data_IF_983755996266
#
_entry.id   IF_983755996266
#
_cell.length_a   1.000
_cell.length_b   1.000
_cell.length_c   1.000
_cell.angle_alpha   90.00
_cell.angle_beta   90.00
_cell.angle_gamma   90.00
#
_symmetry.space_group_name_H-M   'P 1'
#
loop_
_entity.id
_entity.type
_entity.pdbx_description
1 polymer ?
#
# COMPACT_ATOMS: atom_id res chain seq x y z
N UNK A 1 6.90 -10.49 -11.91
CA UNK A 1 5.85 -9.26 -12.69
C UNK A 1 5.09 -9.52 -10.91
N UNK A 2 5.33 -8.01 -10.58
CA UNK A 2 4.56 -7.82 -9.69
C UNK A 2 3.04 -7.85 -9.72
N UNK A 3 1.82 -8.72 -10.27
CA UNK A 3 0.60 -8.40 -10.53
C UNK A 3 0.37 -9.69 -9.46
N UNK A 4 0.09 -9.05 -7.89
CA UNK A 4 -0.51 -9.77 -6.66
C UNK A 4 0.79 -10.29 -5.82
N UNK A 5 1.12 -11.06 -5.05
CA UNK A 5 2.09 -11.99 -4.51
C UNK A 5 1.47 -13.17 -4.22
N UNK A 6 2.23 -14.43 -4.04
CA UNK A 6 2.39 -15.55 -4.22
C UNK A 6 2.69 -15.86 -2.25
N UNK A 7 2.12 -16.97 -2.38
CA UNK A 7 2.62 -17.85 -0.46
C UNK A 7 4.00 -17.31 -0.33
N UNK A 8 4.91 -17.75 -1.23
CA UNK A 8 6.68 -18.32 -1.15
C UNK A 8 7.01 -16.42 -1.53
N UNK A 9 6.74 -16.08 -2.05
CA UNK A 9 6.81 -14.47 -1.42
C UNK A 9 7.01 -13.54 -0.81
N UNK A 10 5.53 -13.55 -0.24
CA UNK A 10 5.33 -13.15 0.76
C UNK A 10 6.50 -13.79 2.29
N UNK A 11 6.25 -15.03 2.00
CA UNK A 11 7.42 -15.45 3.29
C UNK A 11 8.57 -15.05 2.79
N UNK A 12 9.29 -15.10 1.64
CA UNK A 12 10.26 -15.11 0.96
C UNK A 12 10.11 -13.38 2.30
N UNK A 13 10.00 -11.84 2.47
CA UNK A 13 9.84 -11.06 2.34
C UNK A 13 10.30 -11.17 4.02
N UNK A 14 9.12 -12.01 4.92
CA UNK A 14 9.25 -11.96 6.06
C UNK A 14 10.17 -12.92 6.50
N UNK A 15 10.98 -13.56 6.03
CA UNK A 15 11.83 -14.31 6.10
C UNK A 15 13.39 -13.33 6.17
N UNK A 16 12.84 -12.20 4.93
CA UNK A 16 13.65 -10.87 4.93
C UNK A 16 14.00 -10.01 6.09
N UNK A 17 12.92 -9.90 7.14
CA UNK A 17 12.99 -8.98 8.29
C UNK A 17 11.67 -7.92 8.07
N UNK A 18 11.11 -8.35 7.33
CA UNK A 18 9.78 -7.26 7.20
C UNK A 18 8.57 -8.22 8.53
N UNK A 19 8.17 -6.68 9.49
CA UNK A 19 7.55 -7.56 10.14
C UNK A 19 5.79 -7.62 9.96
N UNK A 20 5.76 -6.81 8.87
CA UNK A 20 4.56 -6.33 8.33
C UNK A 20 4.17 -6.12 6.94
N UNK A 21 3.38 -7.07 5.65
CA UNK A 21 3.53 -6.46 4.22
C UNK A 21 2.39 -5.88 4.61
N UNK A 22 2.56 -4.66 3.26
CA UNK A 22 1.07 -4.19 3.09
C UNK A 22 0.86 -4.13 1.61
N UNK A 23 -0.53 -4.19 1.06
CA UNK A 23 -0.50 -4.71 -0.24
C UNK A 23 -1.55 -3.62 -1.00
N UNK A 24 -1.68 -3.38 -2.48
CA UNK A 24 -2.13 -2.91 -2.87
C UNK A 24 -3.60 -3.45 -3.83
N UNK A 25 -3.93 -2.51 -4.87
CA UNK A 25 -5.19 -2.80 -6.01
C UNK A 25 -4.63 -4.08 -6.16
N UNK A 26 -3.44 -5.22 -6.28
CA UNK A 26 -3.34 -6.13 -6.90
C UNK A 26 -3.28 -7.21 -6.33
N UNK A 27 -3.40 -7.05 -4.92
CA UNK A 27 -3.01 -7.75 -3.17
C UNK A 27 -4.23 -9.24 -3.53
N UNK A 28 -5.56 -9.10 -3.99
CA UNK A 28 -6.05 -10.18 -4.16
C UNK A 28 -6.13 -10.81 -5.82
N UNK A 29 -5.44 -10.47 -6.57
CA UNK A 29 -5.49 -10.80 -8.06
C UNK A 29 -5.05 -12.31 -7.61
N UNK A 30 -4.12 -13.14 -6.77
CA UNK A 30 -3.73 -14.02 -7.05
C UNK A 30 -4.53 -15.26 -5.85
N UNK A 31 -5.44 -15.71 -6.01
CA UNK A 31 -6.18 -16.75 -5.32
C UNK A 31 -5.22 -17.47 -4.24
N UNK A 32 -3.82 -17.97 -4.38
CA UNK A 32 -2.70 -18.49 -4.05
C UNK A 32 -3.26 -18.22 -2.32
N UNK A 33 -2.91 -16.90 -2.21
CA UNK A 33 -2.76 -16.09 -1.30
C UNK A 33 -3.54 -16.12 -0.05
N UNK A 34 -5.29 -16.11 -0.93
CA UNK A 34 -6.21 -16.18 0.08
C UNK A 34 -5.50 -16.73 1.41
N UNK A 35 -5.70 -18.01 2.20
CA UNK A 35 -5.29 -18.49 2.95
C UNK A 35 -4.42 -18.03 3.87
N UNK A 36 -3.20 -17.40 3.55
CA UNK A 36 -2.45 -16.95 4.21
C UNK A 36 -3.08 -15.44 4.50
N UNK A 37 -3.91 -14.63 4.18
CA UNK A 37 -4.19 -13.62 4.07
C UNK A 37 -5.43 -13.79 5.40
N UNK A 38 -5.94 -14.86 5.41
CA UNK A 38 -6.69 -15.08 6.80
C UNK A 38 -6.17 -16.01 7.78
N UNK A 39 -5.19 -16.86 7.67
CA UNK A 39 -4.05 -16.63 8.41
C UNK A 39 -3.23 -16.19 9.27
N UNK A 40 -2.49 -15.10 8.72
CA UNK A 40 -1.53 -13.92 9.27
C UNK A 40 -2.10 -13.11 8.93
N UNK A 41 -1.94 -12.12 10.61
CA UNK A 41 -2.35 -11.02 10.61
C UNK A 41 -1.34 -9.82 10.37
N UNK A 42 -0.34 -10.38 9.79
CA UNK A 42 0.54 -9.05 9.64
C UNK A 42 0.86 -9.29 8.04
N UNK A 43 -0.08 -9.81 7.14
CA UNK A 43 -0.35 -9.32 6.03
C UNK A 43 -1.73 -8.76 5.50
N UNK A 44 -1.26 -7.43 5.19
CA UNK A 44 -2.30 -6.21 5.04
C UNK A 44 -2.97 -6.36 3.46
N UNK A 45 -4.45 -6.15 3.66
CA UNK A 45 -4.84 -6.06 2.51
C UNK A 45 -5.81 -4.58 2.32
N UNK A 46 -5.43 -3.53 1.68
CA UNK A 46 -6.42 -2.55 1.83
C UNK A 46 -8.02 -2.92 2.97
N UNK A 47 -8.08 -1.77 3.96
CA UNK A 47 -9.05 -1.80 4.95
C UNK A 47 -10.70 -1.36 4.08
N UNK A 48 -10.32 -0.49 2.93
CA UNK A 48 -11.76 -0.22 2.01
C UNK A 48 -11.97 -1.46 1.60
N UNK A 49 -11.69 -2.01 0.95
CA UNK A 49 -12.57 -3.78 0.71
C UNK A 49 -13.42 -4.07 1.32
N UNK A 50 -14.53 -4.60 0.65
CA UNK A 50 -15.61 -5.34 1.45
C UNK A 50 -15.41 -6.10 2.12
N UNK A 51 -16.21 -6.29 3.49
CA UNK A 51 -16.08 -7.23 4.74
C UNK A 51 -15.48 -8.36 4.64
N UNK A 52 -16.12 -9.09 3.11
CA UNK A 52 -15.93 -10.70 3.04
C UNK A 52 -14.49 -10.96 2.01
N UNK A 53 -13.95 -10.06 1.72
CA UNK A 53 -12.19 -9.73 1.29
C UNK A 53 -11.92 -10.50 2.61
N UNK A 54 -10.95 -12.06 1.97
CA UNK A 54 -10.06 -12.52 2.77
C UNK A 54 -8.89 -11.40 2.89
N UNK A 55 -8.68 -12.00 4.33
CA UNK A 55 -7.42 -11.07 5.14
C UNK A 55 -8.14 -10.00 5.94
N UNK A 56 -7.18 -8.56 6.59
CA UNK A 56 -7.51 -7.59 7.24
C UNK A 56 -6.92 -6.36 6.92
N UNK A 57 -7.14 -5.52 7.35
CA UNK A 57 -7.35 -3.70 6.88
C UNK A 57 -5.93 -3.18 7.43
N UNK A 58 -5.66 -3.74 8.69
CA UNK A 58 -4.87 -3.33 9.73
C UNK A 58 -4.33 -4.06 11.06
N UNK A 59 -3.63 -3.69 11.53
CA UNK A 59 -2.64 -4.88 12.47
C UNK A 59 -2.96 -3.54 13.50
N UNK A 60 -1.95 -4.06 15.06
CA UNK A 60 -1.46 -3.38 15.91
C UNK A 60 -0.31 -4.24 16.51
N UNK A 61 1.06 -3.86 16.73
CA UNK A 61 2.10 -4.60 16.52
C UNK A 61 2.12 -4.02 18.02
N UNK A 62 2.47 -5.76 18.76
CA UNK A 62 2.87 -5.56 20.19
C UNK A 62 4.89 -5.23 19.96
N UNK A 63 5.36 -3.98 20.41
CA UNK A 63 6.97 -3.67 20.33
C UNK A 63 7.01 -3.24 21.77
N UNK A 64 6.63 -4.06 22.81
CA UNK A 64 7.07 -4.02 24.38
C UNK A 64 6.03 -2.84 24.63
N UNK A 65 7.38 -1.41 25.11
CA UNK A 65 6.59 -0.12 25.21
C UNK A 65 5.99 0.63 24.71
N UNK A 66 6.11 0.47 23.47
CA UNK A 66 4.89 1.10 22.42
C UNK A 66 4.01 0.29 21.88
N UNK A 67 3.26 0.08 21.27
CA UNK A 67 2.28 -0.38 20.28
C UNK A 67 1.81 0.27 19.20
N UNK A 68 2.47 -0.53 18.12
CA UNK A 68 2.26 0.13 16.26
C UNK A 68 1.18 0.00 15.75
N UNK A 69 0.10 0.79 15.66
CA UNK A 69 -1.32 0.20 14.33
C UNK A 69 -0.67 0.71 12.92
N UNK A 70 -0.72 -0.41 11.98
CA UNK A 70 -0.11 -0.33 10.48
C UNK A 70 -1.34 -0.39 10.24
N UNK A 71 -1.96 0.28 9.01
CA UNK A 71 -3.00 0.65 8.38
C UNK A 71 -2.93 0.50 6.62
N UNK A 72 -3.57 0.06 6.28
CA UNK A 72 -3.41 -0.29 4.26
C UNK A 72 -4.96 0.12 3.80
N UNK A 73 -4.58 1.57 3.02
CA UNK A 73 -5.42 2.11 2.55
C UNK A 73 -5.95 1.67 1.04
N UNK A 74 -6.61 2.09 0.02
CA UNK A 74 -6.83 2.10 -1.26
C UNK A 74 -7.51 3.34 -2.34
N UNK A 75 -6.81 4.15 -2.59
CA UNK A 75 -7.52 5.45 -3.05
C UNK A 75 -8.68 4.61 -4.07
N UNK A 76 -9.16 5.86 -4.64
CA UNK A 76 -10.53 5.33 -5.31
C UNK A 76 -10.29 6.57 -7.14
N UNK A 77 -9.71 7.66 -6.98
CA UNK A 77 -9.44 8.76 -7.66
C UNK A 77 -8.56 7.98 -9.32
N UNK A 78 -8.98 7.98 -10.59
CA UNK A 78 -8.08 7.14 -11.18
C UNK A 78 -8.10 5.88 -11.28
N UNK A 79 -9.00 4.98 -9.91
CA UNK A 79 -8.57 3.76 -9.64
C UNK A 79 -9.86 2.68 -9.83
N UNK A 80 -10.27 1.54 -9.83
CA UNK A 80 -11.22 0.71 -9.62
C UNK A 80 -11.81 1.27 -8.72
N UNK A 81 -13.23 1.61 -8.40
CA UNK A 81 -14.62 2.09 -7.66
C UNK A 81 -14.34 0.93 -6.72
N UNK A 82 -14.18 1.42 -5.13
CA UNK A 82 -13.85 0.79 -3.83
C UNK A 82 -14.81 1.79 -3.18
N UNK A 83 -15.19 1.56 -1.52
CA UNK A 83 -15.19 1.95 -0.53
C UNK A 83 -14.78 3.26 -0.16
N UNK A 84 -14.66 4.20 0.58
CA UNK A 84 -14.58 5.34 0.50
C UNK A 84 -13.14 5.35 1.76
N UNK A 85 -12.03 5.45 1.38
CA UNK A 85 -10.65 5.56 2.02
C UNK A 85 -10.97 6.53 3.11
N UNK A 86 -11.18 7.97 3.48
CA UNK A 86 -11.47 8.65 4.69
C UNK A 86 -12.37 7.81 5.33
N UNK A 87 -13.28 7.64 5.64
CA UNK A 87 -14.22 6.39 6.15
C UNK A 87 -13.56 5.51 6.64
N UNK A 88 -13.07 4.71 5.87
CA UNK A 88 -12.10 3.04 6.22
C UNK A 88 -10.90 3.90 7.24
N UNK A 89 -10.15 4.89 7.01
CA UNK A 89 -9.47 5.57 7.91
C UNK A 89 -10.05 6.11 8.97
N UNK A 90 -10.60 6.62 8.99
CA UNK A 90 -11.69 7.11 10.51
C UNK A 90 -11.81 5.87 11.47
N UNK A 91 -12.62 5.11 11.00
CA UNK A 91 -12.39 3.79 11.47
C UNK A 91 -11.52 2.86 12.12
N UNK A 92 -10.67 2.77 11.11
CA UNK A 92 -9.19 1.73 11.64
C UNK A 92 -8.56 2.83 12.63
N UNK A 93 -8.02 3.97 12.39
CA UNK A 93 -7.23 4.73 13.62
C UNK A 93 -8.10 4.96 14.50
N UNK A 94 -9.63 4.76 14.58
CA UNK A 94 -10.11 4.80 15.85
C UNK A 94 -10.02 3.32 16.71
N UNK A 95 -10.41 2.33 15.89
CA UNK A 95 -10.28 1.16 16.45
C UNK A 95 -8.66 0.47 17.08
N UNK A 96 -7.87 1.42 16.35
CA UNK A 96 -6.40 1.26 17.24
C UNK A 96 -5.83 2.28 17.76
N UNK A 97 -6.88 3.01 18.11
CA UNK A 97 -6.20 4.26 19.37
C UNK A 97 -7.32 3.69 20.26
N UNK A 98 -8.27 3.10 20.32
CA UNK A 98 -9.26 2.24 21.57
C UNK A 98 -8.22 0.95 21.77
N UNK A 99 -7.27 0.36 20.64
CA UNK A 99 -6.54 -0.43 21.54
C UNK A 99 -5.30 -0.53 21.70
N UNK A 100 -4.96 0.91 22.12
CA UNK A 100 -4.04 1.54 22.81
C UNK A 100 -2.80 1.88 21.71
N UNK A 101 -2.96 2.33 20.38
CA UNK A 101 -1.85 2.49 19.72
C UNK A 101 -1.31 3.81 19.97
N UNK A 102 0.15 3.78 20.48
CA UNK A 102 0.63 5.33 20.46
C UNK A 102 1.37 5.35 19.41
N UNK A 103 1.60 4.69 17.98
CA UNK A 103 2.19 5.11 16.95
C UNK A 103 1.27 4.59 16.21
N UNK A 104 0.37 5.30 14.75
CA UNK A 104 -0.23 4.85 13.30
C UNK A 104 0.37 4.99 12.30
N UNK A 105 1.04 4.02 11.61
CA UNK A 105 1.68 4.44 10.53
C UNK A 105 0.28 3.90 8.98
N UNK A 106 0.46 4.62 8.08
CA UNK A 106 -0.74 4.27 7.27
C UNK A 106 0.05 4.72 5.40
N UNK A 107 -0.33 3.06 4.95
CA UNK A 107 0.50 3.10 3.52
C UNK A 107 -0.85 3.34 2.98
N UNK A 108 -1.28 4.49 2.07
CA UNK A 108 -2.34 4.93 1.25
C UNK A 108 -1.81 4.40 -0.03
N UNK A 109 -2.78 3.44 -0.89
CA UNK A 109 -2.14 3.07 -2.09
C UNK A 109 -2.86 3.86 -3.13
N UNK A 110 -2.65 4.93 -3.53
CA UNK A 110 -3.42 5.48 -4.85
C UNK A 110 -3.02 6.01 -5.82
N UNK A 111 -3.46 6.66 -7.33
CA UNK A 111 -3.29 7.39 -8.15
C UNK A 111 -2.88 8.90 -7.98
N UNK A 112 -4.14 9.62 -7.70
CA UNK A 112 -4.42 10.39 -7.40
C UNK A 112 -3.34 11.46 -6.59
N UNK A 113 -2.49 12.52 -6.72
CA UNK A 113 -1.78 13.48 -5.61
C UNK A 113 -3.15 14.06 -5.08
N UNK A 114 -3.78 14.49 -5.67
CA UNK A 114 -5.11 15.28 -4.66
C UNK A 114 -5.54 14.60 -3.90
N UNK A 115 -5.76 13.38 -3.87
CA UNK A 115 -6.61 12.58 -3.21
C UNK A 115 -5.32 11.97 -1.79
N UNK A 116 -4.23 11.67 -2.19
CA UNK A 116 -3.29 11.41 -1.47
C UNK A 116 -3.30 12.34 -0.38
N UNK A 117 -2.39 14.12 -0.65
CA UNK A 117 -2.39 14.60 0.18
C UNK A 117 -3.83 15.20 0.56
N UNK A 118 -5.14 15.22 -0.12
CA UNK A 118 -6.21 15.26 0.58
C UNK A 118 -6.33 14.39 2.19
N UNK A 119 -6.07 13.46 1.92
CA UNK A 119 -6.33 12.06 3.24
C UNK A 119 -5.07 12.46 4.47
N UNK A 120 -3.62 13.19 3.43
CA UNK A 120 -2.26 13.56 4.12
C UNK A 120 -2.81 14.44 5.41
N UNK A 121 -4.04 15.78 4.63
CA UNK A 121 -4.59 16.77 5.79
C UNK A 121 -5.49 16.25 6.51
N UNK A 122 -6.28 15.17 6.01
CA UNK A 122 -7.42 15.13 7.07
C UNK A 122 -6.87 14.13 7.94
N UNK A 123 -5.88 13.37 8.05
CA UNK A 123 -5.05 12.55 9.43
C UNK A 123 -4.76 13.42 10.12
N UNK A 124 -3.99 15.02 9.80
CA UNK A 124 -2.67 15.46 10.18
C UNK A 124 -3.70 15.40 11.96
N UNK A 125 -1.98 15.28 12.68
CA UNK A 125 -2.17 15.43 13.80
C UNK A 125 -3.08 14.12 14.53
N UNK A 126 -3.77 12.93 13.60
CA UNK A 126 -4.34 12.17 14.36
C UNK A 126 -3.51 10.97 14.16
N UNK A 127 -2.73 10.73 13.14
CA UNK A 127 -1.88 9.55 12.82
C UNK A 127 -0.31 10.34 12.55
N UNK A 128 0.93 9.18 12.75
CA UNK A 128 2.28 9.85 13.25
C UNK A 128 2.53 9.63 11.70
N UNK A 129 2.66 8.93 10.75
CA UNK A 129 3.07 9.11 9.46
C UNK A 129 1.92 8.63 8.41
N UNK A 130 1.95 9.03 7.75
CA UNK A 130 1.16 8.51 5.85
C UNK A 130 1.58 8.62 4.78
N UNK A 131 2.33 7.56 4.41
CA UNK A 131 3.36 7.46 2.99
C UNK A 131 2.26 7.19 1.35
N UNK A 132 2.30 7.47 0.78
CA UNK A 132 1.46 7.03 -0.72
C UNK A 132 2.33 5.97 -0.96
N UNK A 133 1.83 5.15 -1.60
CA UNK A 133 2.38 3.93 -2.73
C UNK A 133 1.77 4.15 -4.06
N UNK A 134 1.58 2.86 -5.21
CA UNK A 134 1.35 2.89 -5.97
C UNK A 134 1.65 3.66 -7.68
N UNK A 135 2.22 4.34 -7.35
CA UNK A 135 2.83 5.83 -8.68
C UNK A 135 3.81 5.21 -9.17
N UNK A 136 4.81 4.38 -8.77
CA UNK A 136 6.22 3.61 -8.50
C UNK A 136 7.25 4.36 -9.07
N UNK A 137 7.57 6.20 -8.95
CA UNK A 137 8.01 7.04 -8.57
C UNK A 137 8.16 7.71 -7.18
N UNK A 138 9.21 7.60 -6.82
CA UNK A 138 9.57 8.24 -5.11
C UNK A 138 9.16 9.96 -5.40
N UNK A 139 8.34 10.38 -4.72
CA UNK A 139 8.10 12.39 -4.72
C UNK A 139 9.59 12.64 -3.87
N UNK A 140 9.76 13.88 -3.88
CA UNK A 140 11.02 14.80 -3.06
C UNK A 140 9.93 15.69 -2.16
N UNK A 141 8.67 15.57 -2.11
CA UNK A 141 7.83 16.26 -0.93
C UNK A 141 7.60 15.58 0.33
N UNK A 142 8.79 14.66 1.08
CA UNK A 142 8.52 14.59 2.19
C UNK A 142 8.83 15.56 3.45
N UNK A 143 8.07 15.63 4.14
CA UNK A 143 7.59 16.85 5.34
C UNK A 143 6.76 16.12 6.62
N UNK A 144 7.05 16.97 7.98
CA UNK A 144 6.10 16.53 9.19
C UNK A 144 4.98 17.95 8.93
N UNK A 145 3.31 17.52 9.13
CA UNK A 145 2.88 18.37 8.73
C UNK A 145 2.31 18.87 9.78
N UNK A 146 1.73 20.64 9.81
CA UNK A 146 1.40 21.23 10.91
C UNK A 146 0.66 20.49 11.93
N UNK A 147 0.41 19.69 11.86
CA UNK A 147 -0.39 18.88 13.17
C UNK A 147 0.72 17.55 13.49
N UNK A 148 1.58 17.67 12.54
CA UNK A 148 3.18 16.50 13.64
C UNK A 148 2.94 15.20 12.89
N UNK A 149 2.17 15.18 11.64
CA UNK A 149 1.95 13.85 10.55
C UNK A 149 3.40 13.79 9.87
N UNK A 150 3.88 12.78 10.07
CA UNK A 150 4.97 12.46 8.67
C UNK A 150 4.20 11.86 7.26
N UNK A 151 4.47 12.65 6.38
CA UNK A 151 3.83 12.69 5.27
C UNK A 151 4.69 12.74 4.29
N UNK A 152 4.64 11.75 3.01
CA UNK A 152 5.21 11.68 1.55
C UNK A 152 4.26 11.51 0.93
N UNK A 153 4.39 11.78 -0.75
CA UNK A 153 2.95 11.87 -1.73
C UNK A 153 3.63 9.84 -2.49
N UNK A 154 4.43 9.69 -2.64
CA UNK A 154 4.73 7.99 -3.07
C UNK A 154 6.34 8.14 -2.33
N UNK A 155 6.78 6.73 -1.68
CA UNK A 155 8.02 5.63 -2.13
C UNK A 155 8.42 5.30 -3.00
N UNK A 156 7.51 5.26 -4.00
CA UNK A 156 8.34 4.93 -5.16
C UNK A 156 8.28 3.18 -5.70
N UNK A 157 9.44 2.89 -5.91
CA UNK A 157 9.38 1.49 -5.81
C UNK A 157 10.36 0.58 -5.80
N UNK A 158 10.68 -0.69 -4.98
CA UNK A 158 11.47 -1.70 -5.23
C UNK A 158 11.64 -2.55 -6.30
N UNK A 159 12.08 -2.54 -7.28
CA UNK A 159 12.55 -3.10 -7.95
C UNK A 159 13.60 -2.72 -9.71
N UNK A 160 13.36 -3.07 -10.60
CA UNK A 160 14.25 -2.90 -11.74
C UNK A 160 14.36 -1.13 -12.13
N UNK A 161 15.62 -0.79 -11.84
CA UNK A 161 15.60 0.65 -12.05
C UNK A 161 15.46 1.16 -13.51
N UNK A 162 16.07 0.51 -14.13
CA UNK A 162 15.85 0.14 -15.80
C UNK A 162 14.63 -0.03 -16.54
N UNK A 163 13.47 0.49 -15.89
CA UNK A 163 12.04 0.49 -16.74
C UNK A 163 11.46 1.13 -16.30
N UNK A 164 10.02 0.75 -17.26
CA UNK A 164 8.77 1.72 -17.05
C UNK A 164 7.88 1.19 -16.25
N UNK A 165 8.19 1.54 -14.80
CA UNK A 165 7.35 0.98 -13.90
C UNK A 165 7.40 -0.42 -13.54
N UNK A 166 8.47 -1.01 -13.69
CA UNK A 166 9.01 -2.53 -13.78
C UNK A 166 8.30 -3.44 -15.07
N UNK A 167 8.23 -2.77 -16.25
CA UNK A 167 8.09 -3.20 -16.96
C UNK A 167 9.17 -3.07 -18.02
N UNK A 168 9.24 -3.82 -18.89
CA UNK A 168 10.50 -3.60 -20.09
C UNK A 168 10.08 -2.18 -20.97
N UNK A 169 10.94 -1.11 -20.97
CA UNK A 169 10.70 0.08 -21.57
C UNK A 169 10.10 -0.18 -23.22
N UNK A 170 10.73 -1.04 -23.66
CA UNK A 170 10.37 -1.22 -25.48
C UNK A 170 8.62 -1.44 -25.65
N UNK A 171 8.32 -2.13 -24.59
CA UNK A 171 7.07 -3.18 -24.74
C UNK A 171 6.38 -1.80 -24.06
N UNK A 172 6.25 -0.65 -23.13
CA UNK A 172 5.79 0.53 -22.97
C UNK A 172 5.35 1.13 -23.61
N UNK A 173 6.63 1.41 -24.63
CA UNK A 173 6.57 2.28 -25.60
C UNK A 173 5.52 1.62 -27.10
N UNK A 174 5.80 0.39 -27.43
CA UNK A 174 5.30 -0.25 -27.97
C UNK A 174 3.54 -0.40 -27.66
N UNK A 175 2.99 -0.11 -26.68
CA UNK A 175 1.76 -0.23 -26.17
C UNK A 175 1.30 1.89 -26.32
N UNK A 176 2.27 2.69 -26.10
CA UNK A 176 1.74 3.95 -26.29
C UNK A 176 1.66 4.50 -27.77
N UNK A 177 2.38 3.56 -28.29
CA UNK A 177 2.62 3.96 -30.01
C UNK A 177 1.18 3.12 -31.05
N UNK A 178 0.35 2.53 -29.64
CA UNK A 178 -1.00 1.93 -30.62
C UNK A 178 -0.83 0.19 -30.98
N UNK A 179 0.34 -0.24 -30.35
CA UNK A 179 0.78 -1.58 -30.15
C UNK A 179 -0.68 -2.58 -30.02
N UNK A 180 -0.26 -3.48 -30.03
CA UNK A 180 -1.27 -4.49 -29.72
C UNK A 180 -0.95 -4.69 -28.05
N UNK A 181 -2.14 -4.99 -26.90
CA UNK A 181 -1.71 -5.50 -25.65
C UNK A 181 -0.84 -7.28 -25.76
N UNK A 182 0.12 -6.97 -24.98
CA UNK A 182 0.71 -8.22 -24.38
C UNK A 182 1.04 -8.12 -23.20
N UNK A 183 1.32 -9.34 -23.07
CA UNK A 183 1.49 -9.92 -21.41
C UNK A 183 3.09 -8.92 -20.99
N UNK A 184 2.92 -8.33 -19.75
CA UNK A 184 3.91 -7.75 -18.74
C UNK A 184 5.43 -8.35 -19.39
N UNK A 185 6.49 -7.79 -19.86
CA UNK A 185 8.08 -8.27 -19.58
C UNK A 185 8.57 -8.16 -19.03
N UNK A 186 9.29 -8.83 -17.99
CA UNK A 186 10.06 -8.25 -16.80
C UNK A 186 11.65 -7.61 -17.53
N UNK A 187 12.12 -6.13 -17.27
CA UNK A 187 13.10 -5.55 -17.81
C UNK A 187 14.63 -6.47 -17.24
N UNK A 188 15.63 -6.32 -18.88
CA UNK A 188 16.85 -6.67 -18.08
C UNK A 188 17.68 -6.01 -17.30
N UNK A 189 18.11 -5.99 -16.12
CA UNK A 189 19.25 -5.49 -15.77
C UNK A 189 18.80 -4.74 -14.21
N UNK A 190 19.91 -4.41 -13.56
CA UNK A 190 19.21 -3.59 -12.37
C UNK A 190 18.24 -2.94 -12.00
#
# INVERSE_FOLDING_TARGET
MGNGILPGSAQFIFDSGADVITLGNHGLRRREIYPMLEENEFLLRPANYHPSAPGRGSVLLDMGATQVGIISLLGAAFMEPIANPFDAADREVHRLKEAGAQIILIDFHAEATAEKRALGYYLDGRVSALFGTHTHVQTADEQVLPGGTGYITDLGMTGPVESVLGIEPAQSVEGFLGGLPGRYRNPNGP
#
